data_IF_744725291591
#
_entry.id   IF_744725291591
#
_cell.length_a   1.000
_cell.length_b   1.000
_cell.length_c   1.000
_cell.angle_alpha   90.00
_cell.angle_beta   90.00
_cell.angle_gamma   90.00
#
_symmetry.space_group_name_H-M   'P 1'
#
loop_
_entity.id
_entity.type
_entity.pdbx_description
1 polymer ?
#
# COMPACT_ATOMS: atom_id res chain seq x y z
N UNK A 1 0.42 21.13 -12.85
CA UNK A 1 0.99 19.83 -13.19
C UNK A 1 1.10 19.11 -12.07
N UNK A 2 1.11 19.90 -10.75
CA UNK A 2 2.20 20.00 -9.36
C UNK A 2 0.47 18.72 -8.22
N UNK A 3 -0.07 18.93 -9.09
CA UNK A 3 -1.33 19.00 -8.18
C UNK A 3 -2.19 17.34 -8.42
N UNK A 4 -2.09 16.99 -9.05
CA UNK A 4 -2.59 15.23 -9.66
C UNK A 4 -1.50 14.21 -9.08
N UNK A 5 -0.51 14.01 -8.73
CA UNK A 5 0.71 13.41 -8.33
C UNK A 5 -0.12 13.46 -6.91
N UNK A 6 -0.39 14.86 -5.99
CA UNK A 6 -0.52 14.57 -4.56
C UNK A 6 -1.89 13.62 -4.52
N UNK A 7 -2.55 13.56 -4.80
CA UNK A 7 -3.83 12.71 -5.11
C UNK A 7 -4.07 11.45 -4.90
N UNK A 8 -2.77 10.86 -5.66
CA UNK A 8 -3.07 9.45 -5.61
C UNK A 8 -2.24 8.91 -4.57
N UNK A 9 -2.91 7.62 -4.42
CA UNK A 9 -2.78 6.83 -2.94
C UNK A 9 -2.72 4.99 -3.33
N UNK A 10 -1.67 4.91 -2.45
CA UNK A 10 -1.20 3.26 -3.17
C UNK A 10 -1.08 2.39 -2.11
N UNK A 11 -1.01 1.10 -1.83
CA UNK A 11 -0.98 0.42 -0.80
C UNK A 11 0.15 -0.67 -1.11
N UNK A 12 1.37 -0.69 -0.31
CA UNK A 12 2.92 -0.97 -0.32
C UNK A 12 3.47 -1.88 0.54
N UNK A 13 4.49 -2.33 0.35
CA UNK A 13 5.16 -2.87 1.95
C UNK A 13 5.89 -2.00 2.26
N UNK A 14 5.50 -1.85 3.96
CA UNK A 14 6.71 -1.13 4.66
C UNK A 14 7.54 -2.07 5.67
N UNK A 15 8.37 -2.33 4.94
CA UNK A 15 9.42 -3.22 6.21
C UNK A 15 8.65 -4.72 6.07
N UNK A 16 8.15 -5.65 6.79
CA UNK A 16 7.47 -6.55 6.68
C UNK A 16 5.85 -6.86 6.81
N UNK A 17 5.97 -5.64 6.63
CA UNK A 17 4.18 -5.03 6.60
C UNK A 17 3.40 -4.58 5.97
N UNK A 18 1.94 -4.12 5.54
CA UNK A 18 1.26 -3.57 4.72
C UNK A 18 1.08 -2.08 5.29
N UNK A 19 1.45 -0.87 4.43
CA UNK A 19 1.10 0.23 4.71
C UNK A 19 0.63 1.24 3.39
N UNK A 20 -0.34 2.11 3.74
CA UNK A 20 -1.08 2.96 2.99
C UNK A 20 -0.08 4.02 2.65
N UNK A 21 0.03 4.54 2.14
CA UNK A 21 1.21 5.81 1.16
C UNK A 21 -0.45 6.79 0.31
N UNK A 22 0.62 7.69 0.83
CA UNK A 22 -0.19 9.26 -0.26
C UNK A 22 0.68 9.62 -1.32
N UNK A 23 0.73 9.71 -1.94
CA UNK A 23 1.43 9.91 -3.38
C UNK A 23 1.57 9.14 -4.13
N UNK A 24 2.64 9.26 -5.32
CA UNK A 24 3.23 8.68 -6.55
C UNK A 24 4.11 7.18 -6.01
N UNK A 25 3.80 5.98 -6.32
CA UNK A 25 5.29 5.29 -6.08
C UNK A 25 5.83 5.38 -7.74
N UNK A 26 6.66 6.10 -7.81
CA UNK A 26 7.75 6.33 -8.89
C UNK A 26 8.82 6.52 -7.54
N UNK A 27 10.10 5.77 -8.26
CA UNK A 27 11.43 6.10 -7.78
C UNK A 27 12.05 7.72 -8.46
N UNK A 28 11.72 8.83 -8.68
CA UNK A 28 12.10 9.22 -9.58
C UNK A 28 13.43 9.94 -8.55
N UNK A 29 14.68 9.05 -8.35
CA UNK A 29 15.95 9.15 -8.30
C UNK A 29 15.41 9.36 -6.52
N UNK A 30 16.54 11.13 -6.15
CA UNK A 30 16.82 11.21 -4.90
C UNK A 30 15.51 11.55 -4.10
N UNK A 31 14.03 11.70 -4.79
CA UNK A 31 13.44 12.59 -3.77
C UNK A 31 12.11 11.26 -3.92
N UNK A 32 11.87 10.79 -2.36
CA UNK A 32 10.77 10.63 -1.75
C UNK A 32 9.09 11.40 -2.54
N UNK A 33 8.51 11.21 -3.37
CA UNK A 33 6.86 11.68 -4.15
C UNK A 33 5.66 11.04 -3.19
N UNK A 34 6.39 9.99 -2.36
CA UNK A 34 5.31 9.90 -1.51
C UNK A 34 5.76 9.93 0.17
N UNK A 35 4.53 9.60 1.09
CA UNK A 35 4.61 9.55 2.90
C UNK A 35 3.60 8.51 2.84
N UNK A 36 3.94 8.03 4.02
CA UNK A 36 3.35 7.01 4.66
C UNK A 36 1.85 7.63 5.41
N UNK A 37 0.82 7.47 4.83
CA UNK A 37 -0.36 7.95 5.13
C UNK A 37 -0.60 7.36 6.87
N UNK A 38 -0.59 5.84 6.21
CA UNK A 38 -1.09 4.50 7.57
C UNK A 38 -0.18 3.68 7.51
N UNK A 39 0.31 2.83 8.75
CA UNK A 39 1.16 1.57 8.72
C UNK A 39 0.06 0.68 9.23
N UNK A 40 0.24 -0.29 8.68
CA UNK A 40 -0.76 -1.33 8.99
C UNK A 40 -0.25 -2.68 9.59
N UNK A 41 0.31 -2.81 10.72
CA UNK A 41 1.71 -3.72 11.35
C UNK A 41 0.62 -5.27 12.04
N UNK A 42 -0.55 -4.85 11.70
CA UNK A 42 -1.57 -5.89 11.91
C UNK A 42 -1.38 -6.94 10.48
N UNK A 43 -0.92 -6.34 9.89
CA UNK A 43 -1.14 -6.85 8.55
C UNK A 43 0.31 -7.58 8.08
N UNK A 44 1.08 -8.74 8.30
CA UNK A 44 2.19 -9.14 8.01
C UNK A 44 2.17 -9.50 6.57
N UNK A 45 2.77 -9.53 5.72
CA UNK A 45 3.25 -10.10 4.53
C UNK A 45 3.19 -11.18 4.35
N UNK A 46 3.49 -12.12 5.13
CA UNK A 46 4.04 -13.27 5.10
C UNK A 46 2.78 -14.43 5.06
N UNK A 47 1.28 -13.94 5.82
CA UNK A 47 0.05 -13.86 5.84
C UNK A 47 -0.56 -13.88 4.70
N UNK A 48 -0.29 -12.53 3.97
CA UNK A 48 -0.91 -13.08 2.65
C UNK A 48 -0.50 -13.89 1.80
N UNK A 49 -1.64 -14.18 0.60
CA UNK A 49 -1.33 -15.35 -0.36
C UNK A 49 -0.39 -14.74 -1.33
N UNK A 50 0.60 -15.70 -2.03
CA UNK A 50 1.69 -15.28 -2.72
C UNK A 50 1.55 -14.12 -3.58
N UNK A 51 0.38 -14.44 -4.43
CA UNK A 51 -0.05 -13.18 -5.66
C UNK A 51 -0.08 -11.91 -5.34
N UNK A 52 -0.91 -12.07 -3.66
CA UNK A 52 -1.34 -10.60 -3.30
C UNK A 52 0.11 -10.16 -2.65
N UNK A 53 0.88 -10.46 -1.80
CA UNK A 53 1.91 -10.36 -1.32
C UNK A 53 2.95 -9.83 -2.18
N UNK A 54 3.02 -10.20 -3.43
CA UNK A 54 3.51 -9.85 -4.76
C UNK A 54 3.40 -8.51 -5.21
N UNK A 55 1.62 -8.51 -5.33
CA UNK A 55 1.32 -7.40 -5.54
C UNK A 55 1.43 -6.04 -4.68
N UNK A 56 1.64 -6.44 -3.59
CA UNK A 56 1.85 -5.54 -2.35
C UNK A 56 3.51 -4.73 -2.26
N UNK A 57 4.12 -5.58 -3.02
CA UNK A 57 5.53 -5.29 -3.07
C UNK A 57 6.15 -4.01 -4.09
N UNK A 58 5.07 -4.66 -4.91
CA UNK A 58 4.54 -4.13 -6.53
C UNK A 58 4.36 -2.83 -6.22
N UNK A 59 3.49 -2.21 -5.20
CA UNK A 59 2.50 -1.75 -4.92
C UNK A 59 0.97 -1.61 -6.02
N UNK A 60 0.26 -1.65 -5.40
CA UNK A 60 -1.04 -1.61 -6.02
C UNK A 60 -1.73 -0.05 -5.58
N UNK A 61 -1.66 0.55 -6.79
CA UNK A 61 -2.41 1.79 -6.81
C UNK A 61 -3.75 2.13 -6.75
N UNK A 62 -4.39 3.06 -5.99
CA UNK A 62 -5.78 3.24 -6.06
C UNK A 62 -5.97 4.62 -6.15
N UNK A 63 -7.35 4.88 -6.62
CA UNK A 63 -7.57 6.21 -6.95
C UNK A 63 -8.18 6.83 -5.95
N UNK A 64 -8.36 6.86 -5.30
CA UNK A 64 -8.77 7.44 -4.02
C UNK A 64 -8.43 6.86 -2.48
N UNK A 65 -8.55 7.38 -1.40
CA UNK A 65 -8.39 6.82 -0.12
C UNK A 65 -9.02 6.11 0.23
N UNK A 66 -10.49 6.06 -0.12
CA UNK A 66 -11.41 5.08 0.24
C UNK A 66 -11.48 3.91 -0.54
N UNK A 67 -10.93 3.98 -1.56
CA UNK A 67 -10.12 2.35 -2.36
C UNK A 67 -9.02 1.51 -1.86
N UNK A 68 -8.11 2.50 -1.32
CA UNK A 68 -7.04 2.40 -0.76
C UNK A 68 -6.90 1.61 0.28
N UNK A 69 -8.52 2.72 1.16
CA UNK A 69 -8.85 1.76 2.60
C UNK A 69 -9.39 0.20 2.85
N UNK A 70 -10.82 0.41 0.86
CA UNK A 70 -11.05 -0.89 1.17
C UNK A 70 -9.77 -2.05 0.72
N UNK A 71 -9.22 -1.77 -0.12
CA UNK A 71 -7.72 -2.66 -0.55
C UNK A 71 -6.67 -3.16 1.12
N UNK A 72 -7.02 -2.18 1.96
CA UNK A 72 -6.09 -2.85 3.20
C UNK A 72 -7.14 -3.41 3.63
N UNK A 73 -8.59 -3.47 4.24
CA UNK A 73 -9.55 -4.47 4.90
C UNK A 73 -9.58 -5.71 3.96
N UNK A 74 -9.62 -5.51 3.08
CA UNK A 74 -9.47 -6.54 1.89
C UNK A 74 -8.22 -7.76 2.42
N UNK A 75 -6.69 -6.81 2.11
CA UNK A 75 -5.62 -7.68 2.73
C UNK A 75 -5.50 -8.07 4.08
N UNK A 76 -6.12 -7.47 5.27
CA UNK A 76 -6.60 -7.92 6.50
C UNK A 76 -7.64 -8.88 6.57
N UNK A 77 -8.46 -8.73 6.04
CA UNK A 77 -9.64 -10.23 5.96
C UNK A 77 -8.86 -11.24 5.47
N UNK A 78 -7.96 -11.49 4.41
CA UNK A 78 -6.76 -12.70 4.11
C UNK A 78 -5.67 -13.00 4.89
N UNK A 79 -5.29 -11.16 5.51
CA UNK A 79 -4.30 -12.18 6.35
C UNK A 79 -4.81 -13.19 7.65
N UNK A 80 -5.93 -12.06 8.45
CA UNK A 80 -6.54 -12.93 9.40
C UNK A 80 -6.98 -14.54 9.41
N UNK A 81 -7.72 -14.53 8.27
CA UNK A 81 -7.93 -15.97 7.40
C UNK A 81 -6.29 -17.21 7.51
N UNK A 82 -5.56 -16.61 7.93
CA UNK A 82 -3.84 -17.64 7.47
C UNK A 82 -3.07 -17.04 8.50
N UNK A 83 -3.31 -16.68 9.55
CA UNK A 83 -2.66 -16.62 10.68
C UNK A 83 -2.75 -17.76 11.93
#
# INVERSE_FOLDING_TARGET
>A
GYRWTQTQFYVGAQNENVALFRGISQDLAWISLSEVEKNHPEIELKYLPPYQRKQVEATIAEGSITDARKKVDELAAQASACK
#
